data_IF_377103708742
#
_entry.id   IF_377103708742
#
_cell.length_a   1.000
_cell.length_b   1.000
_cell.length_c   1.000
_cell.angle_alpha   90.00
_cell.angle_beta   90.00
_cell.angle_gamma   90.00
#
_symmetry.space_group_name_H-M   'P 1'
#
loop_
_entity.id
_entity.type
_entity.pdbx_description
1 polymer ?
#
# COMPACT_ATOMS: atom_id res chain seq x y z
N UNK A 1 10.16 32.65 59.36
CA UNK A 1 8.70 31.94 59.21
C UNK A 1 8.54 31.67 57.44
N UNK A 2 8.69 32.29 56.32
CA UNK A 2 8.95 32.81 55.08
C UNK A 2 9.37 31.41 54.72
N UNK A 3 11.04 31.18 54.76
CA UNK A 3 11.71 30.44 54.46
C UNK A 3 11.13 29.10 54.35
N UNK A 4 10.21 28.12 55.80
CA UNK A 4 10.10 27.40 56.17
C UNK A 4 8.56 26.87 55.51
N UNK A 5 7.52 27.47 55.43
CA UNK A 5 6.47 27.47 54.33
C UNK A 5 7.25 27.15 53.02
N UNK A 6 7.92 27.74 52.29
CA UNK A 6 8.46 27.62 50.62
C UNK A 6 9.39 26.03 50.92
N UNK A 7 10.09 25.90 51.91
CA UNK A 7 10.60 24.18 52.26
C UNK A 7 9.67 22.91 51.70
N UNK A 8 8.35 23.26 52.66
CA UNK A 8 7.37 22.30 52.62
C UNK A 8 7.04 22.40 51.38
N UNK A 9 6.44 23.58 50.70
CA UNK A 9 5.83 23.60 49.09
C UNK A 9 6.76 23.28 48.65
N UNK A 10 8.18 23.19 48.39
CA UNK A 10 8.73 22.65 47.19
C UNK A 10 9.15 20.67 47.69
N UNK A 11 9.30 20.50 48.77
CA UNK A 11 8.97 19.27 49.20
C UNK A 11 7.97 18.11 48.86
N UNK A 12 6.61 19.13 48.69
CA UNK A 12 5.39 18.52 48.33
C UNK A 12 5.30 18.64 47.00
N UNK A 13 5.95 19.53 45.78
CA UNK A 13 5.95 19.32 44.26
C UNK A 13 7.08 18.23 43.70
N UNK A 14 8.12 17.73 44.63
CA UNK A 14 9.06 16.51 44.88
C UNK A 14 7.96 15.22 44.53
N UNK A 15 6.71 15.36 45.85
CA UNK A 15 6.42 14.17 45.90
C UNK A 15 5.38 14.41 44.53
N UNK A 16 4.64 15.33 44.08
CA UNK A 16 3.86 15.07 43.27
C UNK A 16 4.34 14.48 41.93
N UNK A 17 5.50 14.82 41.65
CA UNK A 17 6.40 13.84 40.71
C UNK A 17 6.34 13.02 40.57
N UNK A 18 6.37 12.08 41.77
CA UNK A 18 6.90 10.97 41.71
C UNK A 18 6.13 10.11 41.31
N UNK A 19 4.83 10.38 41.62
CA UNK A 19 3.44 9.50 41.74
C UNK A 19 2.71 10.08 39.54
N UNK A 20 3.18 11.08 39.35
CA UNK A 20 2.95 11.09 37.82
C UNK A 20 3.75 10.18 36.65
N UNK A 21 2.77 9.32 36.73
CA UNK A 21 2.85 8.66 35.45
C UNK A 21 2.79 8.89 34.17
N UNK A 22 3.76 8.90 33.15
CA UNK A 22 3.63 9.36 31.78
C UNK A 22 2.47 8.19 31.01
N UNK A 23 2.05 9.13 30.33
CA UNK A 23 0.62 8.02 30.06
C UNK A 23 1.87 6.95 28.37
N UNK A 24 1.30 5.31 29.26
CA UNK A 24 1.30 4.89 28.60
C UNK A 24 1.12 4.75 27.14
N UNK A 25 2.46 4.05 26.41
CA UNK A 25 2.52 4.20 24.91
C UNK A 25 1.04 3.04 24.44
N UNK A 26 0.34 3.35 23.96
CA UNK A 26 -0.99 2.91 23.40
C UNK A 26 -0.47 2.21 22.20
N UNK A 27 -0.25 1.12 21.41
CA UNK A 27 -0.31 0.33 20.53
C UNK A 27 -1.52 -0.40 19.59
N UNK A 28 -1.78 0.01 17.97
CA UNK A 28 -2.61 -0.99 17.64
C UNK A 28 -2.14 -2.52 17.67
N UNK A 29 -3.54 -2.98 17.52
CA UNK A 29 -3.78 -4.37 17.34
C UNK A 29 -3.32 -4.84 16.12
N UNK A 30 -2.77 -6.02 15.76
CA UNK A 30 -2.57 -6.17 14.25
C UNK A 30 -3.78 -7.26 13.72
N UNK A 31 -3.80 -6.95 12.81
CA UNK A 31 -5.16 -7.23 12.21
C UNK A 31 -5.86 -8.47 12.10
N UNK A 32 -4.68 -9.79 12.28
CA UNK A 32 -4.82 -11.34 12.62
C UNK A 32 -5.39 -11.26 14.00
N UNK A 33 -5.06 -10.18 14.81
CA UNK A 33 -5.41 -10.14 16.45
C UNK A 33 -6.97 -9.66 16.76
N UNK A 34 -7.79 -9.52 15.91
CA UNK A 34 -9.11 -8.87 15.99
C UNK A 34 -9.83 -9.16 14.68
N UNK A 35 -11.19 -10.48 15.64
CA UNK A 35 -11.23 -11.04 14.61
C UNK A 35 -13.30 -10.40 14.48
N UNK A 36 -13.79 -9.94 13.06
CA UNK A 36 -15.10 -9.71 13.06
C UNK A 36 -16.04 -10.79 12.62
N UNK A 37 -16.88 -10.85 13.42
CA UNK A 37 -17.23 -12.74 13.39
C UNK A 37 -18.67 -12.28 12.74
N UNK A 38 -19.31 -11.05 13.04
CA UNK A 38 -21.04 -11.05 12.27
C UNK A 38 -21.37 -9.36 12.13
N UNK A 39 -22.46 -9.21 11.25
CA UNK A 39 -22.73 -8.22 11.50
C UNK A 39 -22.27 -7.41 10.30
N UNK A 40 -23.10 -5.47 10.26
CA UNK A 40 -22.70 -4.71 8.66
C UNK A 40 -20.72 -5.09 8.81
N UNK A 41 -20.01 -4.89 9.43
CA UNK A 41 -18.77 -4.78 9.43
C UNK A 41 -18.34 -5.98 8.55
N UNK A 42 -18.93 -7.20 9.01
CA UNK A 42 -18.30 -8.61 8.17
C UNK A 42 -19.16 -9.00 7.10
N UNK A 43 -20.75 -7.91 6.65
CA UNK A 43 -20.57 -7.72 5.34
C UNK A 43 -20.17 -7.40 4.29
N UNK A 44 -19.80 -6.03 5.10
CA UNK A 44 -18.78 -5.10 4.27
C UNK A 44 -17.97 -5.74 3.98
N UNK A 45 -16.67 -6.33 4.73
CA UNK A 45 -15.54 -6.87 4.26
C UNK A 45 -15.88 -7.91 3.06
N UNK A 46 -16.86 -9.15 3.52
CA UNK A 46 -17.51 -9.82 1.98
C UNK A 46 -18.20 -9.78 1.19
N UNK A 47 -18.39 -8.67 1.11
CA UNK A 47 -18.87 -7.90 -0.06
C UNK A 47 -17.92 -7.39 -0.81
N UNK A 48 -16.40 -6.58 -0.14
CA UNK A 48 -15.34 -5.95 -1.04
C UNK A 48 -14.68 -7.16 -1.51
N UNK A 49 -14.22 -8.51 -0.50
CA UNK A 49 -13.68 -10.01 -0.87
C UNK A 49 -14.19 -10.09 -2.07
N UNK A 50 -15.67 -9.93 -2.36
CA UNK A 50 -16.47 -11.13 -3.45
C UNK A 50 -16.35 -9.59 -4.91
N UNK A 51 -16.12 -8.55 -4.66
CA UNK A 51 -15.26 -7.70 -5.93
C UNK A 51 -13.88 -8.20 -5.89
N UNK A 52 -13.67 -7.71 -4.94
CA UNK A 52 -11.59 -8.09 -5.54
C UNK A 52 -11.64 -9.84 -6.15
N UNK A 53 -12.52 -11.02 -6.03
CA UNK A 53 -12.87 -12.09 -6.58
C UNK A 53 -13.22 -11.75 -8.08
N UNK A 54 -14.16 -11.05 -8.57
CA UNK A 54 -14.63 -10.45 -9.64
C UNK A 54 -13.41 -9.62 -10.40
N UNK A 55 -12.73 -9.18 -9.85
CA UNK A 55 -11.18 -8.94 -10.70
C UNK A 55 -10.33 -10.02 -11.45
N UNK A 56 -9.79 -9.68 -12.87
CA UNK A 56 -9.12 -10.89 -12.90
C UNK A 56 -8.12 -10.36 -13.19
N UNK A 57 -6.99 -10.78 -12.58
CA UNK A 57 -5.69 -10.78 -12.16
C UNK A 57 -4.57 -10.70 -13.63
N UNK A 58 -4.68 -11.16 -14.63
CA UNK A 58 -3.72 -11.02 -15.51
C UNK A 58 -4.24 -9.80 -16.70
N UNK A 59 -5.82 -9.41 -16.39
CA UNK A 59 -6.03 -7.82 -16.90
C UNK A 59 -5.35 -6.49 -15.92
N UNK A 60 -5.26 -6.83 -14.63
CA UNK A 60 -4.57 -5.85 -13.70
C UNK A 60 -2.79 -6.01 -13.98
N UNK A 61 -2.72 -7.20 -14.19
CA UNK A 61 -0.74 -7.38 -14.45
C UNK A 61 -0.57 -7.10 -15.42
N UNK A 62 -1.27 -7.24 -16.76
CA UNK A 62 -1.28 -6.80 -17.97
C UNK A 62 -0.10 -5.16 -18.09
N UNK A 63 -0.27 -4.60 -17.61
CA UNK A 63 0.20 -3.12 -18.01
C UNK A 63 2.37 -3.16 -17.93
N UNK A 64 2.35 -4.27 -16.51
CA UNK A 64 3.12 -4.62 -15.67
C UNK A 64 4.84 -5.85 -16.64
N UNK A 65 3.82 -6.75 -17.15
CA UNK A 65 4.27 -7.26 -18.02
C UNK A 65 4.73 -6.94 -19.39
N UNK A 66 4.12 -6.16 -20.21
CA UNK A 66 4.00 -4.96 -20.83
C UNK A 66 5.30 -4.29 -21.00
N UNK A 67 5.66 -3.77 -19.39
CA UNK A 67 6.66 -1.91 -19.68
C UNK A 67 7.89 -3.38 -19.29
N UNK A 68 7.75 -4.51 -19.30
CA UNK A 68 9.30 -5.35 -18.64
C UNK A 68 9.33 -6.00 -19.79
N UNK A 69 9.05 -6.00 -21.61
CA UNK A 69 8.72 -6.60 -22.35
C UNK A 69 8.41 -8.01 -22.58
N UNK A 70 7.58 -8.70 -21.48
CA UNK A 70 6.32 -9.85 -21.57
C UNK A 70 5.36 -9.81 -22.15
N UNK A 71 5.04 -10.79 -22.85
CA UNK A 71 3.58 -11.30 -23.40
C UNK A 71 2.44 -11.01 -22.11
N UNK A 72 1.75 -9.82 -22.45
CA UNK A 72 0.47 -9.91 -21.53
C UNK A 72 -0.52 -11.18 -22.03
N UNK A 73 -1.02 -11.82 -20.89
CA UNK A 73 -1.57 -13.19 -20.90
C UNK A 73 -3.08 -12.47 -21.12
N UNK A 74 -3.96 -11.03 -20.79
CA UNK A 74 -5.03 -10.74 -21.34
C UNK A 74 -4.81 -8.80 -21.45
N UNK A 75 -5.41 -8.33 -22.25
CA UNK A 75 -5.34 -7.25 -22.04
C UNK A 75 -6.12 -6.79 -20.74
N UNK A 76 -5.15 -5.52 -20.82
CA UNK A 76 -5.34 -4.49 -19.66
C UNK A 76 -6.96 -4.22 -19.80
N UNK A 77 -7.47 -3.60 -18.16
CA UNK A 77 -8.20 -3.13 -17.93
C UNK A 77 -8.04 -1.72 -18.41
N UNK A 78 -9.66 -1.51 -19.26
CA UNK A 78 -10.00 -0.33 -19.60
C UNK A 78 -10.25 0.98 -18.12
N UNK A 79 -10.25 2.44 -18.96
CA UNK A 79 -10.52 3.28 -17.82
C UNK A 79 -8.97 4.17 -17.67
N UNK A 80 -9.05 3.91 -16.35
CA UNK A 80 -7.71 4.72 -16.07
C UNK A 80 -6.46 3.42 -16.06
N UNK A 81 -6.88 2.29 -16.88
CA UNK A 81 -5.50 1.51 -16.31
C UNK A 81 -5.69 1.19 -18.36
N UNK A 82 -5.72 1.65 -18.77
CA UNK A 82 -5.28 1.68 -20.07
C UNK A 82 -5.84 3.53 -20.77
N UNK A 83 -5.64 4.38 -19.88
CA UNK A 83 -5.42 5.95 -20.26
C UNK A 83 -4.42 6.54 -19.63
N UNK A 84 -3.63 5.85 -18.80
CA UNK A 84 -2.12 6.49 -18.51
C UNK A 84 -1.63 5.86 -17.07
N UNK A 85 -2.55 5.43 -16.30
CA UNK A 85 -2.55 5.39 -15.07
C UNK A 85 -2.35 3.53 -14.52
N UNK A 86 -2.05 2.88 -15.93
CA UNK A 86 -1.71 1.78 -16.33
C UNK A 86 -1.17 1.01 -14.72
N UNK A 87 -1.03 0.18 -14.06
CA UNK A 87 -0.77 -0.64 -13.06
C UNK A 87 -1.08 -0.31 -11.34
N UNK A 88 -1.89 0.73 -11.50
CA UNK A 88 -2.03 1.50 -9.65
C UNK A 88 -3.30 0.52 -9.36
N UNK A 89 -3.94 -0.03 -9.95
CA UNK A 89 -5.24 -0.95 -9.32
C UNK A 89 -4.85 -2.03 -8.65
N UNK A 90 -3.82 -2.48 -9.74
CA UNK A 90 -2.84 -3.83 -8.97
C UNK A 90 -1.98 -3.86 -8.10
N UNK A 91 -1.71 -2.46 -7.46
CA UNK A 91 -0.75 -2.29 -6.41
C UNK A 91 -1.96 -2.33 -5.43
N UNK A 92 -3.25 -1.96 -5.26
CA UNK A 92 -4.08 -1.64 -4.35
C UNK A 92 -4.64 -3.12 -3.97
N UNK A 93 -5.19 -3.72 -5.15
CA UNK A 93 -5.02 -5.02 -5.30
C UNK A 93 -4.55 -5.76 -4.47
N UNK A 94 -3.16 -5.86 -4.11
CA UNK A 94 -2.49 -6.99 -3.37
C UNK A 94 -2.50 -6.47 -2.49
N UNK A 95 -2.49 -4.88 -2.28
CA UNK A 95 -2.79 -4.24 -0.78
C UNK A 95 -4.21 -4.91 -0.21
N UNK A 96 -5.18 -4.96 -0.54
CA UNK A 96 -6.81 -5.51 -0.25
C UNK A 96 -6.71 -7.29 -0.09
N UNK A 97 -5.98 -7.98 -0.84
CA UNK A 97 -5.46 -8.99 -0.88
C UNK A 97 -5.27 -9.74 0.59
N UNK A 98 -3.84 -8.83 0.66
CA UNK A 98 -2.80 -9.33 1.91
C UNK A 98 -3.32 -8.48 3.21
N UNK A 99 -4.09 -7.50 3.07
CA UNK A 99 -5.19 -6.94 4.41
C UNK A 99 -6.05 -7.94 4.65
N UNK A 100 -7.02 -8.30 3.67
CA UNK A 100 -7.92 -9.64 3.81
C UNK A 100 -7.47 -10.30 4.41
N UNK A 101 -6.21 -11.32 4.19
CA UNK A 101 -5.84 -12.80 4.05
C UNK A 101 -5.54 -12.43 5.89
N UNK A 102 -4.55 -11.90 5.99
CA UNK A 102 -4.21 -11.41 7.36
C UNK A 102 -5.21 -11.28 8.33
N UNK A 103 -6.08 -10.84 8.14
CA UNK A 103 -7.72 -10.55 8.93
C UNK A 103 -8.54 -12.24 8.79
N UNK A 104 -8.68 -12.67 7.90
CA UNK A 104 -9.07 -13.76 7.91
C UNK A 104 -8.87 -14.66 7.81
N UNK A 105 -7.50 -15.27 7.43
CA UNK A 105 -6.89 -16.38 7.05
C UNK A 105 -7.60 -17.43 6.06
N UNK A 106 -8.17 -16.18 4.82
CA UNK A 106 -8.87 -16.90 4.00
C UNK A 106 -7.89 -17.60 2.62
N UNK A 107 -7.92 -19.18 2.46
CA UNK A 107 -6.63 -19.17 1.49
C UNK A 107 -6.90 -19.25 0.23
N UNK A 108 -8.05 -18.71 -0.29
CA UNK A 108 -8.36 -17.90 -2.13
C UNK A 108 -7.91 -16.39 -1.94
N UNK A 109 -7.99 -15.79 -0.67
CA UNK A 109 -7.01 -14.52 -0.91
C UNK A 109 -5.56 -14.96 -0.95
N UNK A 110 -5.19 -15.78 -0.22
CA UNK A 110 -3.57 -16.72 -0.03
C UNK A 110 -3.11 -16.51 -1.62
N UNK A 111 -3.80 -17.90 -2.46
CA UNK A 111 -3.96 -18.11 -3.99
C UNK A 111 -3.52 -16.67 -4.78
N UNK A 112 -4.62 -16.07 -4.65
CA UNK A 112 -4.56 -14.63 -5.16
C UNK A 112 -3.93 -13.71 -5.59
N UNK A 113 -3.45 -13.49 -4.06
CA UNK A 113 -2.10 -12.61 -4.11
C UNK A 113 -0.48 -13.61 -4.34
N UNK A 114 -0.69 -14.89 -4.00
CA UNK A 114 0.88 -15.70 -4.21
C UNK A 114 0.85 -15.43 -6.22
N UNK A 115 -0.10 -15.66 -6.63
CA UNK A 115 -0.33 -15.61 -7.83
C UNK A 115 0.00 -14.39 -8.49
N UNK A 116 -0.60 -12.76 -8.03
CA UNK A 116 -0.08 -11.36 -8.78
C UNK A 116 1.63 -11.79 -8.27
N UNK A 117 2.11 -12.13 -7.10
CA UNK A 117 3.45 -11.40 -6.60
C UNK A 117 4.26 -12.91 -7.51
N UNK A 118 4.14 -13.44 -7.69
CA UNK A 118 5.02 -14.79 -8.58
C UNK A 118 4.85 -13.68 -9.68
N UNK A 119 3.84 -13.28 -10.85
CA UNK A 119 3.90 -12.51 -11.79
C UNK A 119 5.00 -11.14 -11.94
N UNK A 120 4.92 -10.79 -10.82
CA UNK A 120 5.65 -9.30 -10.87
C UNK A 120 7.43 -9.60 -10.38
N UNK A 121 7.29 -10.86 -9.75
CA UNK A 121 8.82 -11.39 -9.39
C UNK A 121 8.93 -11.69 -11.07
N UNK A 122 8.41 -12.28 -12.24
CA UNK A 122 8.72 -12.27 -13.34
C UNK A 122 9.34 -11.34 -13.86
N UNK A 123 8.30 -10.29 -14.15
CA UNK A 123 8.61 -8.46 -14.13
C UNK A 123 9.63 -8.17 -13.83
N UNK A 124 9.93 -8.02 -12.61
CA UNK A 124 10.89 -7.74 -11.86
C UNK A 124 12.64 -8.45 -12.49
N UNK A 125 12.31 -9.61 -12.96
CA UNK A 125 13.56 -10.38 -13.43
C UNK A 125 13.70 -10.47 -14.93
N UNK A 126 12.77 -10.20 -15.09
CA UNK A 126 12.91 -9.30 -17.02
C UNK A 126 13.84 -8.03 -16.96
N UNK A 127 13.11 -7.09 -15.90
CA UNK A 127 13.48 -5.64 -16.25
C UNK A 127 15.32 -5.91 -15.70
N UNK A 128 15.69 -6.98 -14.65
CA UNK A 128 16.83 -6.71 -14.12
C UNK A 128 17.65 -5.90 -13.33
N UNK A 129 16.64 -4.44 -13.37
CA UNK A 129 17.08 -3.19 -12.54
C UNK A 129 16.17 -3.27 -11.27
N UNK A 130 15.34 -3.99 -10.72
CA UNK A 130 14.59 -3.69 -10.07
C UNK A 130 12.93 -2.85 -9.99
N UNK A 131 13.04 -2.29 -11.34
CA UNK A 131 11.46 -2.18 -11.58
C UNK A 131 10.65 -2.82 -11.81
N UNK A 132 9.69 -2.20 -10.89
CA UNK A 132 7.78 -3.10 -11.16
C UNK A 132 7.47 -1.71 -11.87
N UNK A 133 6.76 -1.87 -12.51
CA UNK A 133 5.66 -0.65 -12.82
C UNK A 133 4.69 -0.75 -14.46
N UNK A 134 3.76 0.01 -14.28
CA UNK A 134 3.24 -0.44 -15.54
C UNK A 134 2.77 1.11 -16.34
N UNK A 135 3.48 1.98 -15.90
CA UNK A 135 3.10 3.45 -16.51
C UNK A 135 3.88 3.09 -17.81
N UNK A 136 2.80 3.67 -19.21
CA UNK A 136 3.10 3.52 -20.31
C UNK A 136 4.25 3.91 -21.01
N UNK A 137 5.67 3.17 -21.43
CA UNK A 137 6.43 4.39 -21.83
C UNK A 137 7.64 4.51 -20.48
N UNK A 138 7.64 3.19 -19.56
CA UNK A 138 8.33 3.90 -17.79
C UNK A 138 9.71 3.69 -18.19
N UNK A 139 10.50 2.83 -19.09
CA UNK A 139 11.81 2.64 -19.35
C UNK A 139 12.23 4.40 -19.60
N UNK A 140 11.58 5.16 -20.56
CA UNK A 140 12.16 6.12 -20.79
C UNK A 140 12.06 7.02 -20.00
N UNK A 141 10.86 7.20 -19.50
CA UNK A 141 10.45 8.11 -18.45
C UNK A 141 11.49 7.63 -17.04
N UNK A 142 11.87 7.10 -16.38
CA UNK A 142 12.90 6.73 -15.88
C UNK A 142 13.91 7.01 -15.85
N UNK A 143 14.97 6.89 -17.68
CA UNK A 143 16.16 7.05 -17.74
C UNK A 143 15.82 8.62 -18.05
N UNK A 144 14.99 9.21 -18.40
CA UNK A 144 14.80 10.51 -18.67
C UNK A 144 14.85 11.43 -17.13
N UNK A 145 14.49 11.28 -15.88
CA UNK A 145 14.38 11.49 -15.03
C UNK A 145 15.61 11.35 -14.16
N UNK A 146 16.37 9.99 -14.12
CA UNK A 146 17.64 9.43 -13.92
C UNK A 146 18.71 10.59 -14.58
N UNK A 147 19.03 11.41 -15.60
CA UNK A 147 19.65 12.30 -16.54
C UNK A 147 18.99 13.73 -16.44
N UNK A 148 18.52 13.96 -14.91
CA UNK A 148 18.02 15.05 -14.49
C UNK A 148 16.90 16.24 -15.72
N UNK A 149 16.26 15.47 -16.65
CA UNK A 149 14.98 16.24 -16.97
C UNK A 149 14.24 15.91 -16.50
N UNK A 150 13.84 16.55 -15.94
CA UNK A 150 12.88 16.60 -15.13
C UNK A 150 11.12 17.77 -15.74
N UNK A 151 10.29 17.65 -16.10
CA UNK A 151 9.01 18.33 -16.61
C UNK A 151 7.65 17.95 -15.66
N UNK A 152 8.11 18.46 -14.68
CA UNK A 152 6.51 18.38 -13.32
C UNK A 152 5.47 19.23 -13.80
N UNK A 153 4.31 19.00 -13.49
CA UNK A 153 2.94 19.36 -13.85
C UNK A 153 2.95 18.93 -12.78
N UNK A 154 1.31 19.81 -12.30
CA UNK A 154 0.21 19.33 -11.23
C UNK A 154 0.27 17.93 -11.06
N UNK A 155 -0.33 17.12 -12.57
CA UNK A 155 -0.80 16.14 -12.56
C UNK A 155 -0.01 15.22 -13.10
N UNK A 156 1.27 15.38 -13.95
CA UNK A 156 2.00 15.18 -14.36
C UNK A 156 3.86 14.54 -14.58
N UNK A 157 4.38 14.39 -14.66
CA UNK A 157 5.62 13.98 -15.16
C UNK A 157 6.36 13.43 -16.30
N UNK A 158 7.05 14.02 -16.87
CA UNK A 158 7.52 14.06 -18.39
C UNK A 158 6.39 13.46 -18.94
N UNK A 159 5.01 14.10 -19.14
CA UNK A 159 3.95 13.86 -19.67
C UNK A 159 3.70 12.49 -19.87
N UNK A 160 3.80 11.91 -18.50
CA UNK A 160 3.24 10.74 -17.49
C UNK A 160 1.90 11.20 -16.90
N UNK A 161 1.21 10.44 -16.23
CA UNK A 161 0.24 10.72 -15.51
C UNK A 161 0.08 10.36 -14.36
N UNK A 162 0.54 10.86 -13.17
CA UNK A 162 1.38 11.08 -12.03
C UNK A 162 1.96 9.51 -11.58
N UNK A 163 3.26 9.17 -12.31
CA UNK A 163 3.78 8.33 -12.27
C UNK A 163 4.87 7.93 -10.85
N UNK A 164 4.55 8.71 -10.08
CA UNK A 164 5.30 8.48 -8.72
C UNK A 164 4.17 8.03 -7.63
N UNK A 165 3.35 8.50 -8.17
CA UNK A 165 1.80 7.94 -7.40
C UNK A 165 1.58 6.28 -7.78
N UNK A 166 1.31 6.26 -8.99
CA UNK A 166 1.06 4.72 -9.56
C UNK A 166 1.94 3.82 -8.77
#
# INVERSE_FOLDING_TARGET
MFLIKMKYFVVSLFLLSAFAKAQEKVSLFPLNAVSIESGVFKEAALTDFNYIQALDADRLLAPFLREAGLEPKADSYTNWENTGLDGHTAGHYISALSMYYSSTGDPKAKEMLEYALAELDRVQKANGNGYIGGVPGSDALWAEIKAGKINAGSFSLNDKWVPLYN
#
